data_IF_806654609981
#
_entry.id   IF_806654609981
#
_cell.length_a   1.000
_cell.length_b   1.000
_cell.length_c   1.000
_cell.angle_alpha   90.00
_cell.angle_beta   90.00
_cell.angle_gamma   90.00
#
_symmetry.space_group_name_H-M   'P 1'
#
loop_
_entity.id
_entity.type
_entity.pdbx_description
1 polymer ?
#
# COMPACT_ATOMS: atom_id res chain seq x y z
N UNK A 1 5.82 -13.49 57.94
CA UNK A 1 7.49 -13.42 58.71
C UNK A 1 8.01 -12.65 57.81
N UNK A 2 7.71 -11.43 57.88
CA UNK A 2 8.69 -10.18 58.37
C UNK A 2 10.14 -10.06 58.08
N UNK A 3 11.20 -9.31 58.29
CA UNK A 3 11.72 -8.16 58.04
C UNK A 3 12.41 -7.57 56.26
N UNK A 4 11.85 -6.15 55.82
CA UNK A 4 12.41 -4.91 56.21
C UNK A 4 14.13 -4.85 57.12
N UNK A 5 14.50 -4.27 56.07
CA UNK A 5 15.57 -3.07 56.96
C UNK A 5 16.02 -2.50 55.29
N UNK A 6 15.81 -1.37 54.90
CA UNK A 6 16.26 0.31 55.72
C UNK A 6 17.44 0.69 54.69
N UNK A 7 17.29 1.86 54.30
CA UNK A 7 17.67 3.25 53.91
C UNK A 7 19.61 3.17 54.24
N UNK A 8 19.77 4.08 53.00
CA UNK A 8 20.35 5.36 53.72
C UNK A 8 21.21 5.63 51.95
N UNK A 9 20.41 7.48 51.58
CA UNK A 9 20.48 8.60 52.10
C UNK A 9 22.30 9.37 51.45
N UNK A 10 22.12 10.27 51.16
CA UNK A 10 22.69 11.34 51.61
C UNK A 10 24.04 11.31 50.79
N UNK A 11 24.56 12.68 49.93
CA UNK A 11 24.04 13.68 49.87
C UNK A 11 25.22 14.92 49.33
N UNK A 12 25.25 15.77 48.92
CA UNK A 12 25.69 16.93 48.96
C UNK A 12 27.38 17.12 48.37
N UNK A 13 27.67 18.00 47.43
CA UNK A 13 27.53 19.71 47.59
C UNK A 13 29.14 19.85 46.93
N UNK A 14 29.19 21.02 45.82
CA UNK A 14 29.20 22.02 45.91
C UNK A 14 30.74 22.37 45.43
N UNK A 15 31.01 23.18 44.72
CA UNK A 15 32.07 24.59 44.83
C UNK A 15 33.62 24.17 44.56
N UNK A 16 33.67 25.02 43.39
CA UNK A 16 33.73 26.84 43.72
C UNK A 16 34.88 26.85 42.13
N UNK A 17 34.34 28.07 41.71
CA UNK A 17 35.00 28.99 41.65
C UNK A 17 36.87 29.58 41.04
N UNK A 18 36.76 29.83 40.33
CA UNK A 18 37.65 31.11 40.27
C UNK A 18 38.96 31.36 39.03
N UNK A 19 38.65 32.37 38.04
CA UNK A 19 39.56 33.48 37.56
C UNK A 19 40.66 33.25 37.36
N UNK A 20 41.43 33.99 36.22
CA UNK A 20 42.05 35.25 35.66
C UNK A 20 42.41 35.21 34.53
N UNK A 21 41.89 36.12 33.69
CA UNK A 21 42.19 37.16 33.00
C UNK A 21 44.05 37.15 32.82
N UNK A 22 44.20 38.05 31.47
CA UNK A 22 45.27 38.49 30.74
C UNK A 22 44.97 38.77 29.53
N UNK A 23 45.17 39.95 29.57
CA UNK A 23 45.27 40.78 27.82
C UNK A 23 46.39 40.94 27.41
N UNK A 24 46.58 40.48 26.34
CA UNK A 24 47.39 41.83 25.31
C UNK A 24 46.59 41.29 23.49
N UNK A 25 46.71 42.71 23.21
CA UNK A 25 47.00 43.25 22.01
C UNK A 25 48.09 43.32 20.88
N UNK A 26 48.01 43.07 19.79
CA UNK A 26 48.36 44.05 18.56
C UNK A 26 47.85 43.38 17.53
N UNK A 27 47.10 43.90 16.99
CA UNK A 27 47.68 44.21 15.50
C UNK A 27 48.10 43.67 14.17
N UNK A 28 47.76 43.73 13.11
CA UNK A 28 48.47 43.93 11.76
C UNK A 28 47.56 43.49 10.59
N UNK A 29 46.72 43.44 9.63
CA UNK A 29 46.36 44.07 8.93
C UNK A 29 46.83 43.15 7.45
N UNK A 30 45.94 43.11 6.71
CA UNK A 30 45.85 43.24 4.80
C UNK A 30 46.21 41.79 4.35
N UNK A 31 45.10 41.20 3.84
CA UNK A 31 44.60 41.15 2.84
C UNK A 31 43.32 40.45 2.14
N UNK A 32 42.51 40.72 1.63
CA UNK A 32 41.37 40.25 1.15
C UNK A 32 41.21 39.46 0.09
N UNK A 33 41.03 38.37 0.25
CA UNK A 33 39.77 37.18 -1.39
C UNK A 33 38.75 36.35 -0.08
N UNK A 34 37.73 37.56 -0.42
CA UNK A 34 36.49 36.86 -0.37
C UNK A 34 36.37 35.63 -1.78
N UNK A 35 36.57 34.74 -0.96
CA UNK A 35 35.99 33.17 -1.71
C UNK A 35 34.85 33.06 -1.10
N UNK A 36 33.97 33.84 -2.13
CA UNK A 36 32.60 33.55 -3.00
C UNK A 36 32.53 31.81 -2.28
N UNK A 37 31.80 31.04 -1.40
CA UNK A 37 31.61 30.07 -1.47
C UNK A 37 30.28 30.15 -2.38
N UNK A 38 29.99 29.12 -3.45
CA UNK A 38 29.02 28.96 -3.58
C UNK A 38 27.56 28.40 -3.05
N UNK A 39 26.74 29.40 -3.17
CA UNK A 39 25.35 29.18 -2.46
C UNK A 39 25.19 28.27 -3.12
N UNK A 40 25.13 26.82 -2.94
CA UNK A 40 24.26 25.88 -2.95
C UNK A 40 22.36 26.25 -3.61
N UNK A 41 21.83 26.84 -4.42
CA UNK A 41 20.71 26.58 -4.66
C UNK A 41 20.09 25.29 -4.45
N UNK A 42 19.81 24.64 -3.17
CA UNK A 42 18.97 23.95 -2.92
C UNK A 42 17.63 24.10 -3.94
N UNK A 43 17.56 23.94 -5.19
CA UNK A 43 16.06 23.75 -5.55
C UNK A 43 15.36 22.73 -4.89
N UNK A 44 14.36 23.10 -4.24
CA UNK A 44 13.55 22.62 -3.00
C UNK A 44 12.80 21.73 -4.63
N UNK A 45 12.70 20.75 -4.44
CA UNK A 45 12.25 19.99 -5.54
C UNK A 45 11.04 19.65 -5.02
N UNK A 46 9.85 21.18 -5.05
CA UNK A 46 8.77 20.91 -4.28
C UNK A 46 8.19 19.69 -4.51
N UNK A 47 8.49 18.54 -3.52
CA UNK A 47 7.83 17.33 -3.37
C UNK A 47 5.84 17.44 -3.55
N UNK A 48 5.66 17.26 -4.90
CA UNK A 48 4.11 17.26 -5.50
C UNK A 48 3.68 16.00 -4.85
N UNK A 49 2.98 16.25 -3.90
CA UNK A 49 2.28 14.88 -3.36
C UNK A 49 1.59 14.27 -4.64
N UNK A 50 1.08 13.17 -4.61
CA UNK A 50 0.18 12.31 -5.62
C UNK A 50 -0.74 12.99 -5.70
N UNK A 51 -1.37 13.26 -4.46
CA UNK A 51 -3.05 13.55 -3.72
C UNK A 51 -3.12 14.93 -3.57
N UNK A 52 -3.58 15.83 -4.08
CA UNK A 52 -4.13 16.88 -3.27
C UNK A 52 -5.32 16.94 -2.03
N UNK A 53 -4.86 17.50 -1.21
CA UNK A 53 -5.82 17.59 0.40
C UNK A 53 -7.05 17.59 -0.54
N UNK A 54 -7.20 18.83 -1.55
CA UNK A 54 -8.51 19.36 -2.05
C UNK A 54 -9.10 17.88 -2.71
N UNK A 55 -8.51 17.05 -3.18
CA UNK A 55 -9.28 15.73 -3.74
C UNK A 55 -9.59 15.04 -2.96
N UNK A 56 -8.84 14.67 -2.14
CA UNK A 56 -9.30 13.72 -0.63
C UNK A 56 -10.62 14.56 -0.04
N UNK A 57 -11.00 15.49 0.39
CA UNK A 57 -11.79 16.06 0.82
C UNK A 57 -12.87 15.91 0.13
N UNK A 58 -12.95 16.21 -1.29
CA UNK A 58 -13.74 16.27 -2.17
C UNK A 58 -14.57 14.47 -2.33
N UNK A 59 -13.51 13.63 -2.70
CA UNK A 59 -13.71 12.23 -2.19
C UNK A 59 -13.89 11.65 -1.17
N UNK A 60 -14.35 12.52 0.04
CA UNK A 60 -15.08 12.08 0.96
C UNK A 60 -13.84 11.18 2.29
N UNK A 61 -12.68 11.16 1.68
CA UNK A 61 -11.88 9.62 2.19
C UNK A 61 -11.82 10.28 3.42
N UNK A 62 -12.37 12.07 4.25
CA UNK A 62 -11.55 12.41 5.58
C UNK A 62 -13.07 11.26 6.64
N UNK A 63 -14.09 10.98 6.05
CA UNK A 63 -15.07 10.45 6.80
C UNK A 63 -14.66 9.31 7.52
N UNK A 64 -14.62 8.85 8.90
CA UNK A 64 -14.61 7.63 9.35
C UNK A 64 -16.37 7.04 10.01
N UNK A 65 -15.89 5.89 10.94
CA UNK A 65 -17.14 5.05 10.92
C UNK A 65 -17.39 5.71 12.29
N UNK A 66 -18.83 5.31 13.47
CA UNK A 66 -19.33 5.64 13.85
C UNK A 66 -18.04 5.46 15.31
N UNK A 67 -18.23 6.12 16.39
CA UNK A 67 -17.51 6.47 17.69
C UNK A 67 -17.27 4.71 18.23
N UNK A 68 -18.74 4.67 17.86
CA UNK A 68 -18.86 3.67 18.99
C UNK A 68 -17.88 1.72 18.16
N UNK A 69 -17.32 1.97 17.03
CA UNK A 69 -16.85 0.94 16.49
C UNK A 69 -15.51 1.18 15.90
N UNK A 70 -15.06 2.43 17.02
CA UNK A 70 -13.44 2.90 16.55
C UNK A 70 -12.77 1.74 17.35
N UNK A 71 -11.52 1.53 16.91
CA UNK A 71 -10.36 1.66 17.16
C UNK A 71 -9.32 2.25 17.88
N UNK A 72 -8.81 1.85 19.20
CA UNK A 72 -8.11 2.91 19.51
C UNK A 72 -6.20 3.25 19.41
N UNK A 73 -5.87 2.22 18.28
CA UNK A 73 -4.43 2.54 17.57
C UNK A 73 -5.08 3.13 16.55
N UNK A 74 -5.82 3.74 16.17
CA UNK A 74 -6.08 4.69 15.09
C UNK A 74 -5.98 6.58 15.62
N UNK A 75 -6.23 5.91 17.10
CA UNK A 75 -5.91 7.40 17.39
C UNK A 75 -5.32 8.63 16.93
N UNK A 76 -4.02 7.95 16.60
CA UNK A 76 -2.88 9.07 15.88
C UNK A 76 -3.22 9.74 14.45
N UNK A 77 -4.03 9.06 14.16
CA UNK A 77 -4.61 9.25 12.81
C UNK A 77 -6.23 10.23 12.23
N UNK A 78 -6.65 10.49 13.90
CA UNK A 78 -8.27 10.85 14.06
C UNK A 78 -7.66 12.43 14.14
N UNK A 79 -8.34 13.33 13.61
CA UNK A 79 -8.53 14.66 13.91
C UNK A 79 -9.39 15.18 14.73
N UNK A 80 -10.40 14.48 14.31
CA UNK A 80 -11.65 15.28 15.40
C UNK A 80 -12.56 14.33 15.43
N UNK A 81 -14.23 14.32 16.12
CA UNK A 81 -15.60 14.18 16.52
C UNK A 81 -16.25 14.79 16.17
N UNK A 82 -16.99 14.36 15.01
CA UNK A 82 -18.69 15.65 14.75
C UNK A 82 -19.33 14.31 14.33
N UNK A 83 -20.92 14.67 15.20
CA UNK A 83 -21.88 14.19 15.11
C UNK A 83 -21.92 12.29 14.90
N UNK A 84 -20.73 12.29 16.08
CA UNK A 84 -20.49 10.49 16.55
C UNK A 84 -20.11 9.97 15.84
N UNK A 85 -18.99 10.80 14.46
CA UNK A 85 -18.49 9.87 13.39
C UNK A 85 -17.02 10.68 13.44
N UNK A 86 -16.04 9.87 13.68
CA UNK A 86 -14.47 10.09 13.16
C UNK A 86 -14.11 10.84 12.27
N UNK A 87 -13.37 11.82 12.35
CA UNK A 87 -13.16 12.78 11.13
C UNK A 87 -11.54 12.45 11.36
N UNK A 88 -10.62 11.50 9.95
CA UNK A 88 -9.45 11.31 9.72
C UNK A 88 -8.77 12.36 8.79
N UNK A 89 -7.68 12.41 9.57
CA UNK A 89 -6.46 13.65 9.26
C UNK A 89 -5.91 13.52 8.36
N UNK A 90 -6.72 14.33 6.88
CA UNK A 90 -6.07 14.37 5.60
C UNK A 90 -4.19 14.72 5.00
N UNK A 91 -3.49 15.34 6.49
CA UNK A 91 -2.69 15.53 6.38
C UNK A 91 -1.78 14.79 6.46
N UNK A 92 -2.24 13.86 7.10
CA UNK A 92 -1.23 12.38 7.02
C UNK A 92 -2.15 11.29 6.55
N UNK A 93 -3.08 12.05 5.73
CA UNK A 93 -3.45 10.54 4.89
C UNK A 93 -2.21 10.71 3.59
N UNK A 94 -2.86 12.38 3.25
CA UNK A 94 -1.55 12.29 2.14
C UNK A 94 0.00 12.18 2.09
N UNK A 95 0.68 11.99 3.24
CA UNK A 95 2.41 11.38 3.57
C UNK A 95 1.99 10.14 3.29
N UNK A 96 0.94 9.59 3.89
CA UNK A 96 0.70 7.99 3.91
C UNK A 96 0.43 7.69 2.45
N UNK A 97 -0.46 8.29 1.74
CA UNK A 97 0.10 8.13 -0.01
C UNK A 97 0.87 8.00 -0.20
N UNK A 98 1.44 9.18 -0.06
CA UNK A 98 2.95 9.07 -1.07
C UNK A 98 3.92 7.90 -0.55
N UNK A 99 3.89 7.66 0.82
CA UNK A 99 4.67 6.45 1.17
C UNK A 99 4.47 5.19 0.32
N UNK A 100 2.89 4.78 0.25
CA UNK A 100 2.04 4.31 -0.43
C UNK A 100 2.57 3.75 -1.96
N UNK A 101 2.43 4.67 -2.35
CA UNK A 101 2.84 4.96 -3.67
C UNK A 101 4.40 4.87 -4.28
N UNK A 102 5.22 5.25 -3.34
CA UNK A 102 6.72 4.75 -3.63
C UNK A 102 6.73 3.41 -3.34
N UNK A 103 6.03 2.46 -2.52
CA UNK A 103 6.39 1.18 -1.98
C UNK A 103 5.80 0.28 -3.48
N UNK A 104 4.48 0.52 -3.70
CA UNK A 104 3.79 0.29 -4.60
C UNK A 104 5.25 0.24 -6.33
N UNK A 105 4.99 1.57 -5.85
CA UNK A 105 6.14 1.88 -7.68
C UNK A 105 7.64 0.64 -7.18
N UNK A 106 7.93 1.12 -6.60
CA UNK A 106 9.15 0.05 -6.22
C UNK A 106 9.39 -1.29 -6.00
N UNK A 107 8.21 -2.43 -5.90
CA UNK A 107 7.71 -3.29 -6.30
C UNK A 107 7.49 -3.35 -8.02
N UNK A 108 6.57 -2.83 -8.43
CA UNK A 108 6.17 -2.64 -9.60
C UNK A 108 7.35 -2.72 -10.65
N UNK A 109 8.50 -1.76 -9.97
CA UNK A 109 9.82 -1.23 -10.70
C UNK A 109 10.57 -2.91 -10.79
N UNK A 110 10.35 -3.32 -9.97
CA UNK A 110 11.33 -4.91 -9.44
C UNK A 110 10.42 -6.22 -10.42
N UNK A 111 9.47 -6.20 -11.32
CA UNK A 111 9.04 -6.39 -11.80
C UNK A 111 7.77 -7.66 -11.44
N UNK A 112 7.53 -7.33 -10.00
CA UNK A 112 7.22 -7.70 -8.49
C UNK A 112 5.09 -7.50 -9.32
N UNK A 113 4.13 -8.31 -8.86
CA UNK A 113 2.92 -8.63 -9.01
C UNK A 113 2.07 -8.48 -7.69
N UNK A 114 1.55 -7.68 -8.20
CA UNK A 114 0.84 -6.83 -6.79
C UNK A 114 -0.90 -7.71 -7.05
N UNK A 115 -1.26 -7.49 -5.59
CA UNK A 115 -3.01 -8.48 -6.01
C UNK A 115 -3.65 -7.06 -5.05
N UNK A 116 -4.60 -7.02 -5.82
CA UNK A 116 -5.62 -5.77 -5.62
C UNK A 116 -6.54 -6.73 -4.64
N UNK A 117 -7.52 -6.63 -3.43
CA UNK A 117 -8.33 -7.16 -2.75
C UNK A 117 -9.01 -6.05 -1.92
N UNK A 118 -10.47 -6.44 -2.05
CA UNK A 118 -11.33 -5.92 -1.59
C UNK A 118 -13.26 -6.39 -1.83
N UNK A 119 -13.57 -7.09 -1.04
CA UNK A 119 -15.00 -7.29 -1.21
C UNK A 119 -16.11 -7.01 -0.70
N UNK A 120 -15.66 -5.38 -0.38
CA UNK A 120 -16.78 -4.85 -0.53
C UNK A 120 -17.20 -3.91 -1.14
N UNK A 121 -18.51 -4.23 -1.42
CA UNK A 121 -19.84 -3.49 -2.51
C UNK A 121 -19.39 -2.63 -3.30
N UNK A 122 -18.44 -1.26 -2.24
CA UNK A 122 -18.08 0.10 -2.85
C UNK A 122 -16.87 0.27 -3.31
N UNK A 123 -16.09 -0.84 -2.95
CA UNK A 123 -14.50 -1.41 -3.72
C UNK A 123 -14.73 -2.28 -5.20
N UNK A 124 -15.81 -3.06 -5.21
CA UNK A 124 -15.67 -4.50 -5.73
C UNK A 124 -15.11 -3.61 -7.34
N UNK A 125 -16.20 -2.78 -8.12
CA UNK A 125 -16.20 -2.11 -9.03
C UNK A 125 -14.46 -0.99 -9.16
N UNK A 126 -14.62 -0.76 -8.29
CA UNK A 126 -13.11 0.17 -8.82
C UNK A 126 -11.98 -0.77 -8.36
N UNK A 127 -11.88 -1.90 -7.39
CA UNK A 127 -10.65 -2.96 -7.65
C UNK A 127 -10.53 -3.38 -9.23
N UNK A 128 -11.91 -4.14 -9.28
CA UNK A 128 -11.27 -4.59 -11.27
C UNK A 128 -11.22 -3.76 -12.01
N UNK A 129 -11.81 -2.60 -12.33
CA UNK A 129 -11.28 -1.59 -13.38
C UNK A 129 -9.94 -1.12 -13.29
N UNK A 130 -9.47 -0.90 -12.10
CA UNK A 130 -8.22 -0.36 -12.06
C UNK A 130 -7.07 -1.33 -12.14
N UNK A 131 -7.49 -2.50 -10.97
CA UNK A 131 -6.77 -4.14 -11.48
C UNK A 131 -6.28 -4.12 -13.50
N UNK A 132 -7.33 -3.88 -13.67
CA UNK A 132 -7.42 -4.27 -15.28
C UNK A 132 -6.48 -3.32 -16.60
N UNK A 133 -6.89 -2.27 -15.63
CA UNK A 133 -6.19 -1.60 -16.02
C UNK A 133 -4.63 -1.35 -16.12
N UNK A 134 -3.74 -1.62 -15.17
CA UNK A 134 -2.76 -1.55 -14.69
C UNK A 134 -2.05 -3.34 -15.18
N UNK A 135 -3.43 -4.23 -15.62
CA UNK A 135 -2.67 -5.32 -15.75
C UNK A 135 -2.23 -6.63 -14.52
N UNK A 136 -3.02 -6.58 -13.55
CA UNK A 136 -2.34 -6.67 -12.31
C UNK A 136 -3.87 -7.35 -11.95
N UNK A 137 -3.55 -8.18 -10.83
CA UNK A 137 -4.64 -9.28 -10.25
C UNK A 137 -5.00 -8.63 -9.50
N UNK A 138 -6.81 -9.25 -8.89
CA UNK A 138 -7.45 -8.70 -8.29
C UNK A 138 -8.38 -9.93 -7.65
N UNK A 139 -9.11 -9.41 -6.41
CA UNK A 139 -10.00 -10.14 -6.21
C UNK A 139 -10.85 -9.40 -5.58
N UNK A 140 -12.32 -9.63 -5.82
CA UNK A 140 -13.42 -8.47 -5.59
C UNK A 140 -14.83 -8.96 -5.47
N UNK A 141 -15.00 -10.19 -5.00
CA UNK A 141 -16.38 -10.81 -4.73
C UNK A 141 -16.26 -11.57 -3.33
N UNK A 142 -14.99 -12.29 -3.04
CA UNK A 142 -15.09 -12.94 -2.03
C UNK A 142 -13.06 -13.83 -1.92
N UNK A 143 -12.55 -13.23 -0.56
CA UNK A 143 -11.80 -14.07 0.02
C UNK A 143 -12.10 -15.72 0.12
N UNK A 144 -11.09 -16.36 -0.58
CA UNK A 144 -11.37 -18.14 -0.22
C UNK A 144 -9.98 -18.37 0.40
N UNK A 145 -10.69 -18.57 2.14
CA UNK A 145 -9.61 -19.32 2.94
C UNK A 145 -8.66 -20.25 2.01
N UNK A 146 -7.26 -20.26 2.09
CA UNK A 146 -6.05 -20.89 1.87
C UNK A 146 -5.81 -20.24 0.55
N UNK A 147 -6.03 -19.01 -0.37
CA UNK A 147 -6.07 -18.59 -1.79
C UNK A 147 -4.51 -18.70 -1.79
N UNK A 148 -3.89 -17.82 -0.67
CA UNK A 148 -2.12 -17.83 -0.65
C UNK A 148 -1.73 -18.96 0.08
N UNK A 149 -2.34 -19.69 1.03
CA UNK A 149 -1.54 -20.75 2.06
C UNK A 149 -1.47 -21.75 0.96
N UNK A 150 -2.47 -22.10 0.74
CA UNK A 150 -3.01 -23.51 0.08
C UNK A 150 -3.16 -23.07 -1.77
N UNK A 151 -2.20 -22.30 -2.24
CA UNK A 151 -2.36 -21.75 -3.57
C UNK A 151 -2.27 -22.61 -5.00
N UNK A 152 -1.58 -24.22 -4.26
CA UNK A 152 -1.28 -25.00 -5.58
C UNK A 152 -2.82 -25.47 -5.30
N UNK A 153 -3.72 -25.44 -4.39
CA UNK A 153 -5.23 -26.49 -4.59
C UNK A 153 -6.02 -25.24 -5.41
N UNK A 154 -5.64 -23.88 -5.14
CA UNK A 154 -6.31 -22.21 -6.07
C UNK A 154 -6.04 -22.76 -7.36
N UNK A 155 -4.85 -23.45 -8.04
CA UNK A 155 -4.31 -23.17 -9.11
C UNK A 155 -5.04 -24.66 -9.92
N UNK A 156 -5.35 -25.75 -8.79
CA UNK A 156 -5.98 -27.23 -9.65
C UNK A 156 -7.36 -26.39 -9.90
N UNK A 157 -8.13 -25.70 -9.27
CA UNK A 157 -9.33 -24.83 -9.19
C UNK A 157 -9.46 -23.75 -10.79
N UNK A 158 -8.35 -22.81 -10.89
CA UNK A 158 -7.99 -22.02 -11.77
C UNK A 158 -7.74 -23.01 -13.51
N UNK A 159 -7.15 -24.22 -13.03
CA UNK A 159 -7.02 -24.98 -13.83
C UNK A 159 -8.56 -26.23 -14.75
N UNK A 160 -9.12 -26.70 -13.30
CA UNK A 160 -10.54 -26.62 -13.90
C UNK A 160 -11.49 -25.22 -14.40
N UNK A 161 -11.35 -24.12 -14.16
CA UNK A 161 -12.26 -23.16 -14.48
C UNK A 161 -11.66 -23.13 -15.88
N UNK A 162 -10.16 -23.48 -16.50
CA UNK A 162 -9.65 -22.86 -18.32
C UNK A 162 -10.49 -24.48 -18.85
N UNK A 163 -10.46 -25.87 -17.99
CA UNK A 163 -11.24 -26.78 -18.85
C UNK A 163 -12.22 -26.68 -19.11
N UNK A 164 -13.62 -25.56 -18.32
CA UNK A 164 -14.67 -25.78 -18.59
C UNK A 164 -14.38 -24.85 -19.77
N UNK A 165 -13.85 -23.86 -19.44
CA UNK A 165 -14.12 -22.82 -20.72
C UNK A 165 -13.46 -23.50 -21.97
N UNK A 166 -12.55 -24.25 -22.31
CA UNK A 166 -12.20 -24.82 -23.28
C UNK A 166 -13.42 -25.63 -24.30
N UNK A 167 -13.78 -26.61 -22.86
CA UNK A 167 -15.11 -27.46 -23.58
C UNK A 167 -16.19 -26.55 -23.93
N UNK A 168 -16.67 -25.55 -23.33
CA UNK A 168 -17.08 -24.29 -24.41
C UNK A 168 -17.24 -23.96 -25.55
N UNK A 169 -15.93 -23.83 -25.90
CA UNK A 169 -15.09 -23.29 -27.38
C UNK A 169 -15.31 -24.43 -27.92
N UNK A 170 -15.34 -25.24 -27.67
CA UNK A 170 -14.86 -27.04 -28.56
C UNK A 170 -15.63 -27.31 -28.88
N UNK A 171 -17.41 -26.56 -28.74
CA UNK A 171 -18.77 -27.11 -28.83
C UNK A 171 -18.80 -28.70 -27.94
N UNK A 172 -18.61 -29.07 -26.75
CA UNK A 172 -18.26 -30.48 -26.35
C UNK A 172 -19.76 -30.41 -25.61
N UNK A 173 -20.27 -28.80 -25.17
CA UNK A 173 -21.93 -28.59 -24.62
C UNK A 173 -22.64 -29.25 -25.29
N UNK A 174 -22.74 -29.32 -26.70
CA UNK A 174 -23.51 -29.73 -27.50
C UNK A 174 -23.91 -31.19 -27.84
N UNK A 175 -22.86 -32.19 -27.33
CA UNK A 175 -23.05 -33.33 -27.11
C UNK A 175 -23.12 -33.63 -25.83
N UNK A 176 -22.84 -33.00 -24.93
CA UNK A 176 -23.38 -33.70 -23.31
C UNK A 176 -24.98 -33.27 -23.24
N UNK A 177 -25.26 -33.94 -22.46
CA UNK A 177 -26.74 -34.34 -21.59
C UNK A 177 -27.41 -32.44 -21.41
N UNK A 178 -28.19 -32.06 -21.09
CA UNK A 178 -28.60 -30.49 -21.22
C UNK A 178 -28.70 -30.16 -19.72
N UNK A 179 -28.65 -31.68 -18.78
CA UNK A 179 -28.91 -31.40 -17.74
C UNK A 179 -27.05 -31.12 -16.96
N UNK A 180 -26.33 -31.91 -17.39
CA UNK A 180 -25.02 -31.97 -17.36
C UNK A 180 -24.24 -30.14 -17.34
N UNK A 181 -24.67 -29.73 -18.58
CA UNK A 181 -24.36 -28.36 -19.60
C UNK A 181 -24.74 -27.33 -18.47
N UNK A 182 -25.83 -27.72 -17.59
CA UNK A 182 -26.47 -26.55 -16.64
C UNK A 182 -25.18 -26.87 -15.23
N UNK A 183 -25.08 -27.95 -15.34
CA UNK A 183 -24.23 -28.06 -13.72
C UNK A 183 -22.77 -27.27 -13.94
N UNK A 184 -22.38 -27.68 -15.44
CA UNK A 184 -20.46 -26.86 -15.76
C UNK A 184 -21.17 -25.86 -15.62
N UNK A 185 -22.29 -24.72 -16.15
CA UNK A 185 -21.95 -23.64 -16.31
C UNK A 185 -22.75 -23.39 -14.86
N UNK A 186 -23.34 -23.63 -13.95
CA UNK A 186 -23.05 -23.12 -12.77
C UNK A 186 -21.65 -23.25 -12.07
N UNK A 187 -20.99 -24.24 -12.15
CA UNK A 187 -19.48 -24.49 -11.54
C UNK A 187 -18.86 -23.64 -12.45
N UNK A 188 -18.88 -23.20 -13.69
CA UNK A 188 -18.12 -22.05 -14.11
C UNK A 188 -18.62 -20.66 -13.82
N UNK A 189 -19.31 -20.42 -13.70
CA UNK A 189 -19.90 -18.82 -13.15
C UNK A 189 -19.40 -18.84 -11.68
N UNK A 190 -19.40 -19.65 -10.84
CA UNK A 190 -19.10 -19.67 -9.33
C UNK A 190 -17.85 -19.82 -9.56
N UNK A 191 -16.94 -20.22 -10.13
CA UNK A 191 -15.40 -20.51 -10.29
C UNK A 191 -15.07 -18.94 -10.93
N UNK A 192 -15.64 -18.43 -12.16
CA UNK A 192 -15.29 -17.33 -12.49
C UNK A 192 -15.63 -16.06 -11.80
N UNK A 193 -16.44 -15.92 -10.79
CA UNK A 193 -16.53 -15.20 -9.98
C UNK A 193 -16.18 -14.95 -8.88
N UNK A 194 -14.91 -15.95 -8.27
CA UNK A 194 -13.99 -15.90 -7.31
C UNK A 194 -13.01 -16.09 -7.93
N UNK A 195 -12.43 -16.57 -8.51
CA UNK A 195 -10.88 -16.62 -9.43
C UNK A 195 -11.11 -15.94 -10.89
N UNK A 196 -11.78 -15.29 -11.13
CA UNK A 196 -11.57 -14.71 -12.51
C UNK A 196 -10.33 -13.82 -12.64
N UNK A 197 -10.37 -13.14 -11.53
CA UNK A 197 -8.98 -12.00 -11.13
C UNK A 197 -7.87 -12.44 -10.79
N UNK A 198 -7.54 -14.23 -10.68
CA UNK A 198 -6.21 -14.54 -10.57
C UNK A 198 -5.70 -15.58 -11.28
N UNK A 199 -6.81 -15.96 -12.73
CA UNK A 199 -6.92 -16.64 -13.21
C UNK A 199 -5.23 -17.16 -13.79
N UNK A 200 -4.70 -15.67 -14.15
CA UNK A 200 -3.13 -15.68 -15.53
C UNK A 200 -2.06 -15.94 -14.13
N UNK A 201 -2.13 -16.03 -12.69
CA UNK A 201 -1.47 -16.20 -11.82
C UNK A 201 -0.49 -17.02 -11.44
N UNK A 202 0.86 -17.13 -11.68
CA UNK A 202 1.01 -18.13 -12.30
C UNK A 202 2.42 -18.35 -10.45
N UNK A 203 2.68 -17.79 -10.03
CA UNK A 203 3.44 -17.38 -8.73
C UNK A 203 2.27 -16.69 -7.55
N UNK A 204 2.75 -16.40 -6.36
CA UNK A 204 2.45 -15.72 -5.20
C UNK A 204 2.72 -14.51 -5.43
N UNK A 205 1.41 -13.13 -5.29
CA UNK A 205 1.95 -11.43 -5.40
C UNK A 205 3.25 -11.32 -4.27
N UNK A 206 3.70 -10.68 -5.04
CA UNK A 206 4.96 -9.71 -4.16
C UNK A 206 4.69 -8.93 -3.04
N UNK A 207 3.15 -8.02 -3.36
CA UNK A 207 2.30 -7.95 -2.35
C UNK A 207 0.97 -7.58 -2.59
N UNK A 208 -0.03 -7.37 -1.85
CA UNK A 208 -1.34 -7.11 -1.42
C UNK A 208 -1.61 -5.52 -1.42
N UNK A 209 -2.67 -5.44 -1.78
CA UNK A 209 -3.48 -4.51 -1.55
C UNK A 209 -4.48 -4.26 -0.96
N UNK A 210 -5.08 -3.79 -0.08
CA UNK A 210 -6.43 -4.11 0.37
C UNK A 210 -7.09 -2.76 1.00
N UNK A 211 -8.58 -3.52 0.56
CA UNK A 211 -9.38 -2.43 1.21
C UNK A 211 -10.16 -3.06 2.41
N UNK A 212 -10.38 -2.44 3.24
CA UNK A 212 -10.88 -2.74 4.92
C UNK A 212 -10.17 -4.29 5.19
N UNK A 213 -9.10 -3.82 6.32
CA UNK A 213 -8.54 -5.65 6.08
C UNK A 213 -9.27 -6.32 7.83
N UNK A 214 -9.97 -5.12 8.27
CA UNK A 214 -10.86 -5.85 9.33
C UNK A 214 -12.01 -6.64 8.15
N UNK A 215 -12.55 -6.78 7.45
CA UNK A 215 -13.57 -7.41 6.57
C UNK A 215 -12.25 -8.75 5.96
N UNK A 216 -11.33 -8.14 5.66
CA UNK A 216 -10.69 -9.39 4.63
C UNK A 216 -9.17 -9.42 5.51
N UNK A 217 -9.85 -9.88 6.69
CA UNK A 217 -8.77 -10.63 7.82
C UNK A 217 -8.18 -11.96 7.67
N UNK A 218 -8.64 -12.63 6.62
CA UNK A 218 -8.20 -13.97 6.19
C UNK A 218 -7.09 -13.61 5.49
N UNK A 219 -7.13 -12.77 4.46
CA UNK A 219 -6.13 -12.03 3.08
C UNK A 219 -5.18 -11.71 4.47
N UNK A 220 -5.15 -10.96 5.38
CA UNK A 220 -4.11 -10.11 6.03
C UNK A 220 -3.71 -11.45 6.57
N UNK A 221 -3.93 -12.53 7.53
CA UNK A 221 -3.20 -13.05 8.54
C UNK A 221 -2.48 -14.15 7.21
N UNK A 222 -2.96 -14.67 6.21
CA UNK A 222 -2.30 -15.49 5.02
C UNK A 222 -1.31 -14.38 4.55
N UNK A 223 -0.79 -13.34 4.61
CA UNK A 223 0.04 -12.25 3.98
C UNK A 223 0.83 -12.48 4.90
N UNK A 224 0.63 -12.52 5.80
CA UNK A 224 1.80 -12.55 7.46
C UNK A 224 2.22 -13.87 6.88
N UNK A 225 1.71 -14.95 7.50
CA UNK A 225 2.43 -16.22 7.65
C UNK A 225 3.23 -16.40 6.35
N UNK A 226 2.89 -15.48 5.27
CA UNK A 226 3.95 -15.84 3.90
C UNK A 226 5.19 -14.59 4.00
N UNK A 227 4.97 -13.57 4.84
CA UNK A 227 6.02 -12.35 5.14
C UNK A 227 5.82 -11.90 3.86
N UNK A 228 4.03 -11.33 3.07
CA UNK A 228 3.95 -10.66 1.60
C UNK A 228 3.88 -9.20 2.30
N UNK A 229 4.27 -8.19 2.00
CA UNK A 229 3.93 -6.87 2.45
C UNK A 229 1.99 -6.00 2.37
N UNK A 230 1.95 -5.70 2.99
CA UNK A 230 0.69 -5.24 3.08
C UNK A 230 0.23 -3.94 2.78
N UNK A 231 -0.10 -3.53 2.16
CA UNK A 231 -0.62 -1.72 1.68
C UNK A 231 -1.93 -1.83 1.92
N UNK A 232 -2.61 -0.60 2.34
CA UNK A 232 -4.11 -0.66 2.22
C UNK A 232 -4.57 0.77 2.79
N UNK A 233 -5.94 0.27 2.39
CA UNK A 233 -7.05 1.47 3.47
C UNK A 233 -7.23 1.34 4.57
N UNK A 234 -7.40 1.87 5.32
CA UNK A 234 -7.52 1.79 6.59
C UNK A 234 -8.67 2.74 7.31
N UNK A 235 -9.73 2.23 7.80
CA UNK A 235 -10.84 3.05 8.16
C UNK A 235 -10.52 3.10 10.07
N UNK A 236 -11.27 3.86 10.52
CA UNK A 236 -11.27 3.79 11.91
C UNK A 236 -11.37 2.99 12.85
N UNK A 237 -12.38 1.78 12.15
CA UNK A 237 -12.44 0.72 12.92
C UNK A 237 -11.51 -0.23 12.58
N UNK A 238 -10.52 -0.28 12.17
CA UNK A 238 -8.94 -1.26 11.58
C UNK A 238 -8.37 -1.11 12.30
N UNK A 239 -7.31 -2.07 12.58
CA UNK A 239 -6.00 -2.43 13.19
C UNK A 239 -5.03 -1.33 12.36
N UNK A 240 -4.41 -0.68 12.59
CA UNK A 240 -3.00 0.11 11.51
C UNK A 240 -1.52 -1.05 11.57
N UNK A 241 -1.81 -1.45 12.73
CA UNK A 241 -0.56 -2.44 12.80
C UNK A 241 -0.71 -3.92 11.64
N UNK A 242 -1.51 -3.59 11.85
CA UNK A 242 -1.90 -5.52 10.72
C UNK A 242 -1.39 -5.21 9.42
N UNK A 243 -0.86 -4.03 8.85
CA UNK A 243 -0.18 -3.40 7.46
C UNK A 243 1.06 -2.55 7.32
N UNK A 244 1.42 -3.35 6.55
CA UNK A 244 3.28 -2.46 6.29
C UNK A 244 3.04 -0.87 5.98
N UNK A 245 2.12 -0.95 5.23
CA UNK A 245 1.90 0.89 4.12
C UNK A 245 0.51 0.68 4.72
N UNK A 246 0.01 1.63 5.55
CA UNK A 246 -1.44 1.98 6.21
C UNK A 246 -1.59 3.15 5.47
N UNK A 247 -2.87 3.43 4.58
CA UNK A 247 -3.49 4.67 4.02
C UNK A 247 -4.91 4.99 5.22
N UNK A 248 -4.48 5.60 6.09
CA UNK A 248 -6.16 6.17 6.57
C UNK A 248 -7.14 6.97 5.39
N UNK A 249 -7.88 6.24 5.70
CA UNK A 249 -9.22 6.75 5.11
C UNK A 249 -10.17 5.88 5.02
N UNK A 250 -11.24 6.61 4.17
CA UNK A 250 -12.93 6.00 4.40
C UNK A 250 -12.74 4.76 3.02
N UNK A 251 -13.45 3.52 4.06
CA UNK A 251 -13.75 2.21 3.03
C UNK A 251 -14.52 2.14 2.46
N UNK A 252 -16.07 3.22 2.69
CA UNK A 252 -17.50 2.81 2.45
C UNK A 252 -17.54 4.07 1.31
N UNK A 253 -16.95 4.85 0.97
CA UNK A 253 -16.85 5.90 0.17
C UNK A 253 -16.48 5.47 -1.33
N UNK A 254 -17.63 5.04 -2.39
CA UNK A 254 -17.37 4.38 -3.64
C UNK A 254 -15.81 5.53 -4.17
N UNK A 255 -16.05 6.59 -4.15
CA UNK A 255 -15.34 8.06 -4.55
C UNK A 255 -13.70 7.76 -3.94
N UNK A 256 -13.65 8.05 -2.49
CA UNK A 256 -12.78 7.49 -1.73
C UNK A 256 -11.76 6.36 -2.29
N UNK A 257 -12.40 5.40 -2.23
CA UNK A 257 -11.80 4.31 -2.62
C UNK A 257 -11.32 4.13 -4.15
N UNK A 258 -12.36 4.40 -4.87
CA UNK A 258 -11.66 4.93 -6.79
C UNK A 258 -10.53 5.58 -6.61
N UNK A 259 -10.32 6.98 -5.67
CA UNK A 259 -9.28 7.89 -6.13
C UNK A 259 -8.22 7.22 -5.60
N UNK A 260 -8.18 5.86 -4.45
CA UNK A 260 -6.88 6.04 -3.93
C UNK A 260 -6.38 4.50 -4.65
N UNK A 261 -7.36 3.76 -5.36
CA UNK A 261 -6.85 3.10 -5.63
C UNK A 261 -6.14 3.06 -7.37
N UNK A 262 -7.05 4.17 -7.92
CA UNK A 262 -6.65 4.72 -9.15
C UNK A 262 -5.23 5.16 -9.21
N UNK A 263 -4.63 5.96 -7.74
CA UNK A 263 -3.33 5.84 -7.87
C UNK A 263 -2.21 5.16 -7.49
N UNK A 264 -2.85 4.28 -6.84
CA UNK A 264 -1.91 2.56 -7.03
C UNK A 264 -1.87 2.26 -7.91
N UNK A 265 -2.46 2.38 -9.02
CA UNK A 265 -2.76 1.47 -10.40
C UNK A 265 -1.68 2.51 -11.20
N UNK A 266 -1.85 3.95 -11.02
CA UNK A 266 -1.10 4.98 -11.58
C UNK A 266 0.51 4.42 -11.04
N UNK A 267 0.66 4.26 -10.14
CA UNK A 267 2.38 4.28 -9.58
C UNK A 267 2.80 2.66 -10.62
N UNK A 268 2.03 1.54 -10.51
CA UNK A 268 2.37 0.37 -11.38
C UNK A 268 2.13 0.85 -12.71
N UNK A 269 1.74 1.30 -13.40
CA UNK A 269 1.74 2.02 -14.74
C UNK A 269 2.70 2.89 -14.78
N UNK A 270 3.17 3.43 -14.73
CA UNK A 270 4.48 4.25 -14.81
C UNK A 270 5.77 3.47 -13.84
N UNK A 271 5.76 2.89 -13.11
CA UNK A 271 7.03 1.94 -13.08
C UNK A 271 7.09 0.95 -14.31
N UNK A 272 6.11 0.53 -14.72
CA UNK A 272 6.38 -0.40 -15.78
C UNK A 272 7.07 0.28 -17.22
N UNK A 273 5.98 1.43 -17.15
CA UNK A 273 6.87 2.36 -18.21
C UNK A 273 7.96 2.84 -17.99
N UNK A 274 8.81 3.01 -16.88
CA UNK A 274 9.82 3.32 -16.84
C UNK A 274 10.81 2.18 -17.20
N UNK A 275 10.52 0.97 -16.83
CA UNK A 275 10.94 -0.23 -17.54
C UNK A 275 11.18 -0.31 -18.60
N UNK A 276 10.48 -0.02 -19.80
CA UNK A 276 10.60 0.18 -20.66
C UNK A 276 10.90 0.83 -21.58
N UNK A 277 11.13 2.40 -21.20
CA UNK A 277 12.39 3.22 -21.66
C UNK A 277 13.68 2.99 -21.13
N UNK A 278 13.59 2.31 -20.36
CA UNK A 278 15.12 2.08 -19.47
C UNK A 278 15.91 0.93 -20.35
N UNK A 279 15.24 0.33 -20.62
CA UNK A 279 15.39 -1.65 -21.96
C UNK A 279 15.67 -0.96 -22.77
N UNK A 280 15.23 0.35 -23.56
CA UNK A 280 15.30 0.57 -24.58
C UNK A 280 16.06 1.01 -25.44
N UNK A 281 16.77 1.83 -24.00
CA UNK A 281 17.82 2.77 -24.04
C UNK A 281 19.40 1.67 -23.82
N UNK A 282 19.30 0.67 -23.55
CA UNK A 282 20.34 -0.27 -23.27
C UNK A 282 20.41 -1.40 -24.34
N UNK A 283 19.49 -1.10 -26.11
CA UNK A 283 19.75 -1.64 -26.86
C UNK A 283 19.98 -0.98 -28.22
N UNK A 284 20.27 0.64 -27.54
CA UNK A 284 20.46 1.48 -28.47
C UNK A 284 22.23 1.31 -28.25
N UNK A 285 23.13 0.99 -27.58
CA UNK A 285 24.56 1.22 -28.35
C UNK A 285 25.32 0.41 -29.54
N UNK A 286 25.36 1.07 -30.73
CA UNK A 286 26.20 0.44 -31.51
C UNK A 286 27.22 0.15 -31.36
N UNK A 287 27.81 -0.89 -31.74
CA UNK A 287 29.23 -1.27 -31.02
C UNK A 287 30.06 -1.23 -32.39
N UNK A 288 29.99 0.33 -33.17
CA UNK A 288 30.68 0.85 -33.98
C UNK A 288 31.13 1.95 -34.07
N UNK A 289 31.80 1.75 -32.13
CA UNK A 289 32.98 2.87 -32.56
C UNK A 289 34.62 2.48 -31.40
N UNK A 290 35.16 1.52 -32.36
CA UNK A 290 36.27 0.53 -31.71
C UNK A 290 36.94 0.43 -32.99
N UNK A 291 37.74 1.20 -33.60
CA UNK A 291 38.88 1.07 -34.16
C UNK A 291 39.61 2.36 -34.66
#
# INVERSE_FOLDING_TARGET
VIKLIKNTSVDSTERCLKRSSGKHEKQADVTGFKLNKPVKNQTEVKNMSVISMKQLLEAGVHFGHQTRRWNPKMAPYIYTERNGIYIIDLQKSVGKVDEAYKAVSDIAADGGNILFVGTKKQAQEAIKTEAERCGMYYVNERWLGGMLTNFKTIQSRIARLKEIEAMSQDGTFDVLPKKEVIELKKEWDKLEKNLGGIKDMKKLPDAIFVVDPKKEHICVQEAHTLGIPLIGIVDTNCDPEELDYVIPGNDDAIRAVKLIVSKMADAVIEAKQGEVLEGAMEIEVPADFAA
#
